data_IF_996627056010
#
_entry.id   IF_996627056010
#
_cell.length_a   1.000
_cell.length_b   1.000
_cell.length_c   1.000
_cell.angle_alpha   90.00
_cell.angle_beta   90.00
_cell.angle_gamma   90.00
#
_symmetry.space_group_name_H-M   'P 1'
#
loop_
_entity.id
_entity.type
_entity.pdbx_description
1 polymer ?
#
# COMPACT_ATOMS: atom_id res chain seq x y z
N UNK A 1 -35.69 70.85 3.32
CA UNK A 1 -35.73 70.48 4.78
C UNK A 1 -35.27 68.75 4.24
N UNK A 2 -35.42 67.84 3.28
CA UNK A 2 -35.44 66.77 3.02
C UNK A 2 -34.35 65.84 3.36
N UNK A 3 -33.16 66.59 2.76
CA UNK A 3 -31.85 65.87 2.55
C UNK A 3 -30.77 65.16 3.31
N UNK A 4 -30.88 66.11 4.66
CA UNK A 4 -30.70 66.26 6.04
C UNK A 4 -30.94 64.90 6.77
N UNK A 5 -31.83 64.52 6.11
CA UNK A 5 -32.76 63.31 6.82
C UNK A 5 -32.57 61.80 6.45
N UNK A 6 -32.44 62.40 4.91
CA UNK A 6 -32.22 60.93 4.58
C UNK A 6 -30.32 60.68 4.21
N UNK A 7 -29.33 61.34 4.54
CA UNK A 7 -28.35 61.36 5.16
C UNK A 7 -28.16 60.64 6.71
N UNK A 8 -28.67 61.06 7.50
CA UNK A 8 -29.07 60.36 8.89
C UNK A 8 -29.85 58.90 8.79
N UNK A 9 -30.57 58.65 7.86
CA UNK A 9 -30.95 57.55 7.77
C UNK A 9 -29.83 56.77 6.97
N UNK A 10 -28.97 57.28 6.32
CA UNK A 10 -28.60 56.40 5.17
C UNK A 10 -27.09 55.83 6.53
N UNK A 11 -26.61 56.62 7.39
CA UNK A 11 -25.87 56.60 8.13
C UNK A 11 -26.41 55.47 9.15
N UNK A 12 -27.37 55.49 9.87
CA UNK A 12 -28.17 54.63 10.29
C UNK A 12 -28.21 53.35 10.13
N UNK A 13 -28.64 52.82 8.76
CA UNK A 13 -28.14 51.95 7.93
C UNK A 13 -26.89 51.03 7.78
N UNK A 14 -25.86 52.31 7.68
CA UNK A 14 -24.85 51.42 7.23
C UNK A 14 -24.29 51.23 8.50
N UNK A 15 -24.59 51.83 9.80
CA UNK A 15 -24.21 51.96 11.02
C UNK A 15 -24.82 50.25 11.41
N UNK A 16 -25.82 50.14 11.24
CA UNK A 16 -26.97 48.90 11.67
C UNK A 16 -25.85 48.01 10.92
N UNK A 17 -25.48 48.09 9.88
CA UNK A 17 -25.01 47.08 8.83
C UNK A 17 -23.68 46.72 9.31
N UNK A 18 -22.81 47.54 9.83
CA UNK A 18 -21.43 47.71 10.60
C UNK A 18 -21.89 46.67 11.40
N UNK A 19 -22.56 46.79 12.46
CA UNK A 19 -23.26 45.87 13.85
C UNK A 19 -23.68 44.47 13.50
N UNK A 20 -24.43 44.39 12.32
CA UNK A 20 -24.78 42.71 12.02
C UNK A 20 -23.63 42.45 11.78
N UNK A 21 -22.33 43.06 11.14
CA UNK A 21 -21.26 42.06 10.21
C UNK A 21 -20.03 42.13 11.63
N UNK A 22 -20.10 43.11 12.03
CA UNK A 22 -19.44 42.90 13.74
C UNK A 22 -19.88 41.50 14.78
N UNK A 23 -21.83 41.69 14.80
CA UNK A 23 -22.46 40.32 15.08
C UNK A 23 -21.96 39.21 14.83
N UNK A 24 -22.28 38.81 13.43
CA UNK A 24 -21.89 37.63 11.87
C UNK A 24 -20.30 37.19 12.67
N UNK A 25 -19.00 38.41 12.24
CA UNK A 25 -17.51 37.97 13.17
C UNK A 25 -17.81 37.71 14.65
N UNK A 26 -18.21 37.60 15.16
CA UNK A 26 -18.33 37.35 16.48
C UNK A 26 -18.44 35.77 16.98
N UNK A 27 -20.26 35.94 15.91
CA UNK A 27 -20.63 34.55 16.16
C UNK A 27 -19.42 33.45 15.28
N UNK A 28 -18.90 33.77 14.53
CA UNK A 28 -18.60 32.89 13.34
C UNK A 28 -16.88 32.49 14.23
N UNK A 29 -16.57 33.13 15.09
CA UNK A 29 -15.81 33.24 15.46
C UNK A 29 -15.66 32.27 17.65
N UNK A 30 -17.03 32.68 17.49
CA UNK A 30 -17.13 31.86 18.34
C UNK A 30 -17.40 30.11 18.14
N UNK A 31 -18.35 30.27 16.82
CA UNK A 31 -18.01 28.65 16.11
C UNK A 31 -16.71 27.97 16.27
N UNK A 32 -16.03 28.51 14.98
CA UNK A 32 -14.88 28.19 14.72
C UNK A 32 -13.75 27.71 16.18
N UNK A 33 -14.30 28.15 17.62
CA UNK A 33 -13.24 28.03 18.47
C UNK A 33 -14.27 27.01 19.39
N UNK A 34 -15.29 26.74 19.17
CA UNK A 34 -15.99 25.42 19.62
C UNK A 34 -15.53 24.17 19.15
N UNK A 35 -16.05 24.51 17.62
CA UNK A 35 -15.09 23.63 16.75
C UNK A 35 -13.85 23.08 16.77
N UNK A 36 -13.00 23.92 17.36
CA UNK A 36 -11.21 23.23 17.83
C UNK A 36 -11.61 22.82 18.84
N UNK A 37 -11.95 23.38 19.96
CA UNK A 37 -12.04 22.38 20.79
C UNK A 37 -12.85 21.28 20.66
N UNK A 38 -13.70 20.89 20.08
CA UNK A 38 -14.44 19.58 20.06
C UNK A 38 -13.18 18.65 19.01
N UNK A 39 -12.69 19.43 18.39
CA UNK A 39 -11.71 18.29 17.29
C UNK A 39 -10.53 18.06 18.25
N UNK A 40 -10.02 18.88 18.81
CA UNK A 40 -9.12 18.20 19.65
C UNK A 40 -9.45 17.78 20.77
N UNK A 41 -10.30 17.69 21.24
CA UNK A 41 -11.14 16.63 22.40
C UNK A 41 -11.51 15.40 21.62
N UNK A 42 -11.75 15.11 20.32
CA UNK A 42 -12.49 13.85 19.82
C UNK A 42 -11.16 13.39 18.80
N UNK A 43 -10.57 14.13 18.12
CA UNK A 43 -8.84 13.33 18.04
C UNK A 43 -7.53 14.20 18.93
N UNK A 44 -7.09 13.34 19.68
CA UNK A 44 -5.93 13.93 20.33
C UNK A 44 -5.11 13.79 19.50
N UNK A 45 -3.39 14.35 19.30
CA UNK A 45 -2.61 14.38 18.44
C UNK A 45 -2.09 13.21 17.66
N UNK A 46 -2.08 12.29 18.03
CA UNK A 46 -1.86 10.79 17.21
C UNK A 46 -3.04 10.40 16.85
N UNK A 47 -4.46 10.81 16.47
CA UNK A 47 -5.39 10.16 15.92
C UNK A 47 -5.80 11.46 15.02
N UNK A 48 -5.03 12.38 14.87
CA UNK A 48 -5.57 13.54 13.54
C UNK A 48 -5.66 13.06 12.41
N UNK A 49 -6.88 13.19 12.12
CA UNK A 49 -7.17 12.48 10.67
C UNK A 49 -6.43 12.90 9.13
N UNK A 50 -5.61 14.03 9.55
CA UNK A 50 -5.13 14.33 8.34
C UNK A 50 -3.54 13.78 8.26
N UNK A 51 -3.03 13.17 9.70
CA UNK A 51 -2.23 12.97 9.92
C UNK A 51 -2.08 11.22 9.52
N UNK A 52 -3.18 10.91 10.19
CA UNK A 52 -3.59 9.25 9.34
C UNK A 52 -3.30 9.25 8.40
N UNK A 53 -4.02 9.83 7.64
CA UNK A 53 -4.17 9.72 6.16
C UNK A 53 -2.76 9.92 5.34
N UNK A 54 -2.21 10.85 6.02
CA UNK A 54 -0.58 10.73 5.28
C UNK A 54 0.48 9.65 5.36
N UNK A 55 0.04 8.99 6.85
CA UNK A 55 0.96 7.99 7.28
C UNK A 55 0.19 6.89 6.17
N UNK A 56 -0.95 7.00 6.52
CA UNK A 56 -1.52 5.33 5.70
C UNK A 56 -0.85 5.82 3.96
N UNK A 57 -1.13 7.00 3.33
CA UNK A 57 -0.44 7.01 1.96
C UNK A 57 0.89 6.57 2.15
N UNK A 58 1.71 7.29 2.95
CA UNK A 58 3.32 6.45 3.26
C UNK A 58 3.06 5.26 3.23
N UNK A 59 2.68 4.37 3.61
CA UNK A 59 2.88 3.18 4.31
C UNK A 59 2.28 2.16 2.47
N UNK A 60 0.74 2.81 2.10
CA UNK A 60 0.70 2.37 0.54
C UNK A 60 1.76 2.15 -0.04
N UNK A 61 2.75 3.35 -0.39
CA UNK A 61 3.92 3.64 -0.88
C UNK A 61 5.40 2.56 -0.62
N UNK A 62 5.47 2.35 0.64
CA UNK A 62 6.15 1.48 1.08
C UNK A 62 5.68 0.12 0.79
N UNK A 63 4.63 -0.18 0.64
CA UNK A 63 4.16 -1.54 0.44
C UNK A 63 4.13 -2.02 -0.80
N UNK A 64 3.70 -0.75 -1.72
CA UNK A 64 4.12 -0.85 -3.12
C UNK A 64 5.67 -1.48 -3.45
N UNK A 65 6.11 -0.76 -3.00
CA UNK A 65 7.82 -0.42 -2.72
C UNK A 65 8.37 -1.79 -2.58
N UNK A 66 8.03 -2.34 -1.79
CA UNK A 66 8.57 -3.64 -1.11
C UNK A 66 7.83 -4.66 -1.51
N UNK A 67 6.66 -4.37 -2.26
CA UNK A 67 5.95 -6.02 -3.26
C UNK A 67 6.99 -5.88 -4.46
N UNK A 68 7.35 -4.67 -5.21
CA UNK A 68 8.30 -4.80 -6.20
C UNK A 68 9.44 -5.21 -5.60
N UNK A 69 10.28 -4.74 -4.80
CA UNK A 69 11.72 -5.75 -4.12
C UNK A 69 11.93 -6.80 -3.90
N UNK A 70 10.22 -7.29 -3.56
CA UNK A 70 9.86 -8.80 -3.47
C UNK A 70 10.04 -9.59 -4.75
N UNK A 71 9.73 -8.71 -5.84
CA UNK A 71 9.67 -9.78 -6.79
C UNK A 71 10.29 -9.73 -7.92
N UNK A 72 11.56 -8.70 -7.76
CA UNK A 72 12.67 -8.90 -8.19
C UNK A 72 14.09 -9.98 -7.68
N UNK A 73 13.50 -9.44 -6.25
CA UNK A 73 14.44 -10.73 -5.83
C UNK A 73 14.09 -12.34 -6.21
N UNK A 74 12.50 -12.27 -5.61
CA UNK A 74 12.13 -13.78 -6.13
C UNK A 74 12.88 -14.35 -7.91
N UNK A 75 12.62 -13.14 -8.70
CA UNK A 75 13.02 -13.05 -9.76
C UNK A 75 14.43 -13.75 -9.80
N UNK A 76 15.49 -12.57 -9.59
CA UNK A 76 17.09 -12.84 -9.03
C UNK A 76 17.06 -14.32 -8.38
N UNK A 77 16.42 -14.79 -7.78
CA UNK A 77 16.38 -16.70 -7.08
C UNK A 77 16.29 -17.20 -8.49
N UNK A 78 15.44 -17.01 -9.16
CA UNK A 78 15.44 -18.07 -10.23
C UNK A 78 16.50 -17.84 -11.29
N UNK A 79 16.70 -17.06 -11.54
CA UNK A 79 18.00 -17.01 -12.45
C UNK A 79 19.04 -17.34 -11.54
N UNK A 80 19.21 -17.59 -10.66
CA UNK A 80 20.45 -18.12 -9.91
C UNK A 80 20.17 -19.76 -9.67
N UNK A 81 19.16 -20.22 -9.43
CA UNK A 81 18.59 -21.31 -9.64
C UNK A 81 18.73 -22.12 -11.35
N UNK A 82 18.56 -21.63 -12.45
CA UNK A 82 18.57 -21.89 -13.28
C UNK A 82 20.11 -21.78 -14.26
N UNK A 83 21.02 -21.42 -13.56
CA UNK A 83 22.23 -20.85 -13.51
C UNK A 83 22.71 -22.45 -13.04
N UNK A 84 22.83 -22.52 -11.90
CA UNK A 84 22.80 -23.67 -10.99
C UNK A 84 23.07 -25.30 -11.67
N UNK A 85 21.71 -24.90 -11.86
CA UNK A 85 20.82 -26.26 -12.64
C UNK A 85 21.75 -26.27 -14.19
N UNK A 86 21.87 -26.07 -14.74
CA UNK A 86 22.86 -25.37 -15.97
C UNK A 86 24.27 -25.83 -15.67
N UNK A 87 25.07 -25.09 -14.93
CA UNK A 87 25.76 -25.83 -14.48
C UNK A 87 26.45 -26.78 -14.09
N UNK A 88 25.61 -27.83 -13.12
CA UNK A 88 26.17 -28.74 -12.26
C UNK A 88 25.12 -29.85 -13.21
N UNK A 89 24.37 -29.19 -13.92
CA UNK A 89 23.61 -30.88 -15.21
C UNK A 89 25.05 -30.70 -16.73
N UNK A 90 25.76 -29.74 -16.69
CA UNK A 90 26.85 -29.64 -17.90
C UNK A 90 27.84 -29.96 -17.02
N UNK A 91 28.04 -29.80 -15.54
CA UNK A 91 29.75 -30.31 -15.00
C UNK A 91 29.49 -32.14 -15.04
N UNK A 92 28.28 -32.70 -15.00
CA UNK A 92 27.40 -34.02 -14.49
C UNK A 92 28.10 -34.59 -15.87
N UNK A 93 27.31 -34.36 -16.94
CA UNK A 93 27.64 -34.96 -18.20
C UNK A 93 28.66 -35.02 -18.64
N UNK A 94 30.12 -34.06 -18.23
CA UNK A 94 31.26 -34.13 -18.72
C UNK A 94 32.02 -34.97 -17.74
N UNK A 95 31.75 -35.81 -16.31
CA UNK A 95 32.25 -36.68 -15.35
C UNK A 95 31.88 -37.76 -15.91
N UNK A 96 30.34 -37.95 -16.71
CA UNK A 96 30.11 -38.99 -17.00
C UNK A 96 30.74 -39.37 -18.31
N UNK A 97 31.13 -38.46 -19.36
CA UNK A 97 31.70 -39.00 -20.56
C UNK A 97 33.27 -39.16 -20.26
N UNK A 98 33.65 -38.58 -18.97
CA UNK A 98 34.93 -39.19 -18.69
C UNK A 98 35.22 -40.43 -18.27
N UNK A 99 34.01 -40.90 -17.29
CA UNK A 99 34.18 -42.12 -16.73
C UNK A 99 34.24 -42.92 -17.35
N UNK A 100 33.18 -43.05 -18.55
CA UNK A 100 33.04 -43.67 -19.75
C UNK A 100 34.36 -44.41 -20.48
N UNK A 101 34.91 -43.03 -20.72
CA UNK A 101 36.37 -42.92 -21.46
C UNK A 101 37.37 -43.98 -20.36
N UNK A 102 37.59 -43.82 -19.55
CA UNK A 102 37.95 -44.84 -18.26
C UNK A 102 37.83 -45.90 -17.81
N UNK A 103 36.57 -46.74 -18.35
CA UNK A 103 35.64 -47.94 -18.05
C UNK A 103 35.85 -47.97 -16.29
N UNK A 104 34.80 -46.55 -15.49
CA UNK A 104 34.87 -46.33 -14.38
C UNK A 104 33.20 -46.72 -14.33
N UNK A 105 32.76 -47.30 -14.14
CA UNK A 105 31.40 -47.35 -13.40
C UNK A 105 30.14 -46.37 -13.43
N UNK A 106 28.92 -46.05 -14.54
CA UNK A 106 28.55 -45.02 -14.11
C UNK A 106 27.63 -44.64 -12.94
N UNK A 107 28.12 -43.63 -12.39
CA UNK A 107 27.36 -42.90 -11.04
C UNK A 107 25.62 -43.06 -12.06
N UNK A 108 24.28 -43.90 -11.08
CA UNK A 108 23.27 -43.02 -11.71
C UNK A 108 22.80 -41.88 -11.05
N UNK A 109 21.67 -41.06 -11.35
CA UNK A 109 21.54 -40.25 -10.53
C UNK A 109 20.75 -40.22 -9.06
N UNK A 110 20.42 -41.37 -8.77
CA UNK A 110 20.29 -41.84 -7.35
C UNK A 110 21.35 -42.17 -6.38
N UNK A 111 22.20 -42.74 -7.08
CA UNK A 111 23.35 -42.78 -6.89
C UNK A 111 24.19 -41.80 -6.17
N UNK A 112 23.76 -40.36 -6.63
CA UNK A 112 24.59 -39.11 -5.91
C UNK A 112 23.68 -38.24 -4.91
N UNK A 113 23.75 -38.38 -3.45
CA UNK A 113 22.74 -37.88 -2.67
C UNK A 113 23.06 -36.57 -2.93
N UNK A 114 23.96 -35.80 -3.34
CA UNK A 114 24.34 -34.64 -3.41
C UNK A 114 23.29 -33.82 -4.52
N UNK A 115 23.28 -34.71 -5.79
CA UNK A 115 22.29 -33.96 -6.85
C UNK A 115 21.08 -34.13 -6.63
N UNK A 116 20.52 -35.47 -5.44
CA UNK A 116 19.18 -35.52 -5.29
C UNK A 116 18.82 -34.31 -4.46
N UNK A 117 19.55 -34.28 -3.35
CA UNK A 117 19.61 -33.55 -2.64
C UNK A 117 19.38 -31.78 -2.81
N UNK A 118 19.97 -31.66 -4.03
CA UNK A 118 19.68 -29.68 -5.00
C UNK A 118 18.62 -29.98 -5.38
N UNK A 119 18.19 -31.42 -6.46
CA UNK A 119 17.11 -31.68 -6.74
C UNK A 119 15.52 -31.21 -5.93
N UNK A 120 15.73 -31.56 -4.77
CA UNK A 120 14.89 -31.80 -3.65
C UNK A 120 14.06 -30.06 -3.04
N UNK A 121 15.43 -29.46 -3.05
CA UNK A 121 15.58 -28.20 -2.62
C UNK A 121 15.05 -27.05 -3.80
N UNK A 122 15.00 -27.47 -5.20
CA UNK A 122 14.40 -27.16 -6.52
C UNK A 122 12.93 -26.95 -5.81
N UNK A 123 12.50 -28.27 -6.24
CA UNK A 123 11.77 -28.69 -6.16
C UNK A 123 10.34 -28.30 -5.15
N UNK A 124 11.07 -28.14 -3.60
CA UNK A 124 10.00 -27.58 -2.85
C UNK A 124 9.96 -25.93 -2.70
N UNK A 125 11.17 -25.38 -3.65
CA UNK A 125 11.13 -23.78 -3.99
C UNK A 125 10.13 -23.48 -5.26
N UNK A 126 9.94 -24.34 -5.80
CA UNK A 126 8.96 -23.92 -7.05
C UNK A 126 7.46 -24.26 -6.21
N UNK A 127 6.86 -25.52 -5.29
CA UNK A 127 6.11 -25.21 -4.49
C UNK A 127 5.65 -24.31 -3.84
N UNK A 128 6.47 -23.53 -2.87
CA UNK A 128 6.31 -22.56 -2.46
C UNK A 128 5.88 -21.19 -3.50
N UNK A 129 6.62 -20.97 -4.50
CA UNK A 129 6.50 -19.81 -5.61
C UNK A 129 5.40 -19.96 -6.19
N UNK A 130 4.71 -20.88 -6.53
CA UNK A 130 3.46 -21.68 -7.13
C UNK A 130 2.21 -21.58 -6.31
N UNK A 131 2.39 -21.96 -4.85
CA UNK A 131 1.68 -21.85 -4.08
C UNK A 131 1.49 -20.26 -3.55
N UNK A 132 1.97 -19.30 -3.35
CA UNK A 132 2.04 -17.90 -3.64
C UNK A 132 1.35 -17.35 -4.74
N UNK A 133 1.55 -17.70 -5.65
CA UNK A 133 1.19 -16.54 -7.12
C UNK A 133 -0.46 -17.17 -6.96
N UNK A 134 -0.60 -18.53 -6.23
CA UNK A 134 -1.95 -18.54 -6.71
C UNK A 134 -2.72 -17.73 -5.81
N UNK A 135 -2.71 -17.57 -4.82
CA UNK A 135 -2.97 -16.74 -3.63
C UNK A 135 -3.27 -15.20 -3.93
N UNK A 136 -2.37 -14.70 -4.46
CA UNK A 136 -2.64 -13.35 -4.81
C UNK A 136 -3.40 -13.48 -6.52
N UNK A 137 -3.42 -14.26 -6.65
CA UNK A 137 -4.11 -14.45 -7.88
C UNK A 137 -6.32 -14.19 -7.32
N UNK A 138 -6.07 -14.43 -5.91
CA UNK A 138 -7.70 -14.88 -5.45
C UNK A 138 -7.77 -13.54 -4.89
N UNK A 139 -6.98 -12.60 -4.10
CA UNK A 139 -6.95 -11.81 -3.91
C UNK A 139 -7.43 -10.50 -4.45
N UNK A 140 -7.44 -10.57 -5.74
CA UNK A 140 -8.61 -9.50 -7.08
C UNK A 140 -9.46 -9.80 -6.13
N UNK A 141 -10.19 -9.63 -5.16
CA UNK A 141 -11.61 -9.54 -4.94
C UNK A 141 -12.24 -8.26 -5.41
N UNK A 142 -13.38 -8.07 -4.99
CA UNK A 142 -14.24 -7.04 -5.35
C UNK A 142 -14.09 -6.06 -4.05
N UNK A 143 -13.73 -6.11 -2.87
CA UNK A 143 -13.47 -6.00 -1.34
C UNK A 143 -12.62 -4.62 -1.49
N UNK A 144 -12.11 -4.43 -2.60
CA UNK A 144 -10.77 -2.73 -2.90
C UNK A 144 -11.92 -1.67 -3.10
N UNK A 145 -13.43 -1.78 -2.00
CA UNK A 145 -14.44 -0.37 -2.36
C UNK A 145 -14.86 -0.50 -1.00
N UNK A 146 -13.58 -0.50 0.00
CA UNK A 146 -13.95 0.78 1.28
C UNK A 146 -14.40 1.93 0.94
N UNK A 147 -14.41 2.52 -0.24
CA UNK A 147 -14.38 3.26 -0.64
C UNK A 147 -15.97 3.91 -0.79
N UNK A 148 -16.50 2.87 -1.29
CA UNK A 148 -17.92 2.44 -1.95
C UNK A 148 -18.21 2.10 -0.60
N UNK A 149 -18.13 1.23 0.47
CA UNK A 149 -18.64 0.97 1.80
C UNK A 149 -19.16 2.06 2.78
N UNK A 150 -18.02 2.82 2.91
CA UNK A 150 -18.13 4.25 3.61
C UNK A 150 -19.22 5.00 3.00
N UNK A 151 -19.08 5.54 1.55
CA UNK A 151 -20.26 6.52 0.97
C UNK A 151 -21.00 5.70 0.67
N UNK A 152 -21.44 4.66 0.91
CA UNK A 152 -22.67 3.87 0.53
C UNK A 152 -23.80 4.25 1.92
N UNK A 153 -22.97 4.46 3.10
CA UNK A 153 -23.55 4.88 4.25
C UNK A 153 -24.66 5.81 4.58
N UNK A 154 -23.93 6.88 4.06
CA UNK A 154 -24.27 8.78 4.16
C UNK A 154 -25.30 8.93 3.15
N UNK A 155 -26.15 8.08 2.13
CA UNK A 155 -26.90 8.39 1.29
C UNK A 155 -28.42 7.63 1.43
N UNK A 156 -28.90 7.25 2.56
CA UNK A 156 -30.10 6.92 3.07
C UNK A 156 -30.66 7.46 4.09
N UNK A 157 -31.29 8.91 3.68
CA UNK A 157 -31.93 10.17 4.73
C UNK A 157 -33.10 10.56 4.15
N UNK A 158 -34.26 9.76 3.46
CA UNK A 158 -35.71 10.98 3.68
C UNK A 158 -36.01 11.53 4.92
#
# INVERSE_FOLDING_TARGET
>A
MGHRNLENQQHQAVDGLLNLFSKANRELSMVHNKLQKEFQQVYPDHANPMKLVSRLKKIEEEMSSLKNQCRELLTAKQDLIDKARTILVGNRSMVQRLQASTGIPFTSESDDPAYESFNQVIDEWTAHVRSRSEDEEMEVSPSENINQLLFSAIVQGD
#
